data_IF_708827118428
#
_entry.id   IF_708827118428
#
_cell.length_a   1.000
_cell.length_b   1.000
_cell.length_c   1.000
_cell.angle_alpha   90.00
_cell.angle_beta   90.00
_cell.angle_gamma   90.00
#
_symmetry.space_group_name_H-M   'P 1'
#
loop_
_entity.id
_entity.type
_entity.pdbx_description
1 polymer ?
#
# COMPACT_ATOMS: atom_id res chain seq x y z
N UNK A 1 2.63 -9.82 54.65
CA UNK A 1 3.17 -10.47 53.41
C UNK A 1 2.14 -10.01 52.56
N UNK A 2 2.42 -8.77 51.74
CA UNK A 2 1.45 -8.11 51.11
C UNK A 2 1.73 -6.70 50.63
N UNK A 3 3.37 -7.00 50.57
CA UNK A 3 3.95 -5.89 49.46
C UNK A 3 5.12 -6.38 48.28
N UNK A 4 4.24 -6.28 47.54
CA UNK A 4 5.44 -6.83 46.00
C UNK A 4 4.24 -7.43 44.85
N UNK A 5 3.15 -5.88 45.25
CA UNK A 5 2.28 -6.09 43.52
C UNK A 5 2.29 -4.67 43.60
N UNK A 6 3.20 -3.92 43.64
CA UNK A 6 2.80 -2.45 43.13
C UNK A 6 4.26 -2.25 42.44
N UNK A 7 4.55 -2.53 41.21
CA UNK A 7 5.17 -2.29 40.40
C UNK A 7 4.07 -2.93 39.18
N UNK A 8 3.61 -1.40 38.90
CA UNK A 8 3.08 -1.51 37.68
C UNK A 8 3.67 -0.74 36.91
N UNK A 9 4.73 -1.93 36.13
CA UNK A 9 5.89 -1.60 35.29
C UNK A 9 5.15 -0.38 34.00
N UNK A 10 5.60 0.71 33.79
CA UNK A 10 5.11 1.30 32.89
C UNK A 10 4.88 0.72 31.68
N UNK A 11 3.64 0.25 31.36
CA UNK A 11 3.75 -0.47 30.42
C UNK A 11 3.21 0.87 29.59
N UNK A 12 4.69 0.51 28.22
CA UNK A 12 4.69 1.16 27.21
C UNK A 12 3.43 0.99 26.31
N UNK A 13 2.02 1.76 26.29
CA UNK A 13 1.09 1.59 25.15
C UNK A 13 1.24 1.93 24.18
N UNK A 14 1.42 0.89 22.89
CA UNK A 14 1.54 1.70 21.91
C UNK A 14 0.33 2.16 20.98
N UNK A 15 -0.44 2.84 20.81
CA UNK A 15 -1.46 2.69 20.29
C UNK A 15 -2.35 2.99 18.81
N UNK A 16 -1.24 2.52 17.81
CA UNK A 16 -1.08 2.65 16.27
C UNK A 16 -0.89 1.04 15.66
N UNK A 17 -1.29 1.01 14.36
CA UNK A 17 -1.10 0.07 13.82
C UNK A 17 0.33 0.02 13.20
N UNK A 18 0.63 -1.28 13.58
CA UNK A 18 2.27 -1.72 13.07
C UNK A 18 2.41 -2.32 11.93
N UNK A 19 2.60 -1.36 10.73
CA UNK A 19 3.19 -1.71 9.61
C UNK A 19 4.83 -2.41 10.06
N UNK A 20 4.99 -2.99 8.73
CA UNK A 20 6.81 -3.04 8.39
C UNK A 20 7.55 -2.14 8.60
N UNK A 21 7.24 -1.00 8.40
CA UNK A 21 8.40 0.43 8.96
C UNK A 21 7.78 0.67 10.52
N UNK A 22 7.06 0.92 10.98
CA UNK A 22 6.79 0.63 12.38
C UNK A 22 7.14 -0.18 13.87
N UNK A 23 7.14 -1.81 12.85
CA UNK A 23 7.72 -2.80 13.20
C UNK A 23 9.50 -2.58 13.41
N UNK A 24 10.01 -2.11 12.46
CA UNK A 24 11.38 -1.82 12.49
C UNK A 24 12.17 -0.49 13.08
N UNK A 25 11.04 0.14 13.25
CA UNK A 25 11.30 1.42 14.20
C UNK A 25 10.94 0.92 15.73
N UNK A 26 10.14 0.07 16.22
CA UNK A 26 10.21 -0.58 17.24
C UNK A 26 11.20 -1.47 17.55
N UNK A 27 11.60 -2.34 16.53
CA UNK A 27 13.00 -3.30 16.84
C UNK A 27 13.99 -2.25 17.59
N UNK A 28 14.20 -1.29 16.61
CA UNK A 28 15.53 -0.43 16.57
C UNK A 28 15.19 0.33 18.61
N UNK A 29 14.13 0.82 18.83
CA UNK A 29 14.31 1.20 20.07
C UNK A 29 13.87 0.01 21.04
N UNK A 30 13.66 -1.48 21.02
CA UNK A 30 13.73 -2.35 22.28
C UNK A 30 15.45 -2.68 22.08
N UNK A 31 15.96 -2.65 20.69
CA UNK A 31 17.55 -2.67 20.92
C UNK A 31 18.33 -1.96 21.53
N UNK A 32 18.29 -0.33 21.26
CA UNK A 32 18.53 0.75 21.92
C UNK A 32 18.00 0.37 23.26
N UNK A 33 17.37 0.22 23.89
CA UNK A 33 16.94 0.25 25.67
C UNK A 33 17.27 -0.63 26.10
N UNK A 34 17.05 -1.91 25.56
CA UNK A 34 17.20 -3.75 26.53
C UNK A 34 18.58 -4.22 25.79
N UNK A 35 19.52 -3.73 24.71
CA UNK A 35 20.23 -4.37 23.98
C UNK A 35 19.74 -5.88 22.97
N UNK A 36 20.45 -6.34 22.16
CA UNK A 36 20.31 -7.74 21.47
C UNK A 36 19.27 -8.65 21.86
N UNK A 37 20.48 -9.22 22.83
CA UNK A 37 20.05 -10.63 23.46
C UNK A 37 18.44 -10.62 24.39
N UNK A 38 18.35 -9.19 25.31
CA UNK A 38 16.74 -9.21 25.50
C UNK A 38 15.87 -9.26 24.29
N UNK A 39 16.00 -7.97 23.07
CA UNK A 39 15.21 -8.35 22.14
C UNK A 39 15.07 -9.17 21.50
N UNK A 40 15.53 -10.45 21.58
CA UNK A 40 15.71 -11.09 20.75
C UNK A 40 14.23 -12.01 21.22
N UNK A 41 14.83 -12.37 22.88
CA UNK A 41 13.44 -13.15 23.21
C UNK A 41 11.80 -12.16 23.10
N UNK A 42 12.06 -10.85 23.12
CA UNK A 42 10.97 -9.88 22.95
C UNK A 42 10.35 -10.52 21.44
N UNK A 43 11.13 -10.41 20.52
CA UNK A 43 10.78 -10.67 19.02
C UNK A 43 10.44 -12.34 18.38
N UNK A 44 10.38 -13.15 19.39
CA UNK A 44 10.00 -14.60 19.57
C UNK A 44 8.85 -14.93 19.96
N UNK A 45 8.14 -13.77 21.01
CA UNK A 45 6.97 -13.64 21.55
C UNK A 45 6.39 -12.96 20.05
N UNK A 46 6.68 -11.76 19.75
CA UNK A 46 6.12 -11.21 18.87
C UNK A 46 5.83 -12.18 17.42
N UNK A 47 6.60 -12.73 16.92
CA UNK A 47 6.67 -13.88 15.90
C UNK A 47 5.53 -14.81 16.58
N UNK A 48 5.23 -15.33 17.67
CA UNK A 48 4.53 -16.35 17.76
C UNK A 48 2.81 -15.31 17.70
N UNK A 49 2.96 -14.62 18.49
CA UNK A 49 1.72 -13.73 18.31
C UNK A 49 1.44 -13.30 16.86
N UNK A 50 2.27 -12.72 16.45
CA UNK A 50 2.03 -12.94 14.84
C UNK A 50 1.34 -13.93 13.82
N UNK A 51 1.97 -14.86 14.06
CA UNK A 51 1.65 -16.30 13.16
C UNK A 51 0.24 -16.54 13.77
N UNK A 52 -0.13 -16.79 15.09
CA UNK A 52 -1.19 -17.08 15.62
C UNK A 52 -2.54 -16.06 15.22
N UNK A 53 -2.37 -15.06 15.08
CA UNK A 53 -3.23 -14.21 14.71
C UNK A 53 -3.22 -13.71 13.28
N UNK A 54 -2.48 -13.99 12.47
CA UNK A 54 -2.47 -14.27 11.05
C UNK A 54 -3.38 -15.16 10.51
N UNK A 55 -3.38 -16.91 11.56
CA UNK A 55 -4.00 -17.52 11.00
C UNK A 55 -5.42 -17.45 11.52
N UNK A 56 -5.59 -16.64 12.85
CA UNK A 56 -7.52 -16.73 13.30
C UNK A 56 -7.81 -15.29 12.24
N UNK A 57 -7.01 -14.33 11.59
CA UNK A 57 -7.74 -13.87 10.56
C UNK A 57 -7.82 -14.38 9.39
N UNK A 58 -7.56 -15.48 9.21
CA UNK A 58 -7.46 -16.39 8.08
C UNK A 58 -8.08 -15.32 6.50
N UNK A 59 -7.26 -14.25 6.39
CA UNK A 59 -7.43 -13.52 5.38
C UNK A 59 -6.88 -14.11 3.80
N UNK A 60 -7.62 -14.45 2.90
CA UNK A 60 -7.52 -15.19 1.37
C UNK A 60 -7.77 -14.08 0.53
N UNK A 61 -7.45 -14.32 -0.53
CA UNK A 61 -6.95 -13.64 -2.21
C UNK A 61 -8.46 -14.33 -2.80
N UNK A 62 -9.61 -13.57 -3.50
CA UNK A 62 -9.85 -14.15 -4.54
C UNK A 62 -9.84 -12.84 -5.83
N UNK A 63 -10.66 -13.20 -6.69
CA UNK A 63 -10.86 -12.33 -7.80
C UNK A 63 -11.71 -11.11 -7.47
N UNK A 64 -12.67 -11.54 -6.64
CA UNK A 64 -13.24 -10.40 -6.39
C UNK A 64 -12.41 -8.91 -4.84
N UNK A 65 -11.81 -9.83 -4.83
CA UNK A 65 -10.43 -8.44 -3.87
C UNK A 65 -10.08 -7.77 -5.01
N UNK A 66 -9.88 -7.49 -6.17
CA UNK A 66 -9.56 -6.89 -7.39
C UNK A 66 -10.06 -5.81 -7.67
N UNK A 67 -10.71 -4.67 -6.76
CA UNK A 67 -11.42 -3.67 -7.01
C UNK A 67 -10.46 -3.03 -7.88
N UNK A 68 -11.72 -2.66 -8.96
CA UNK A 68 -11.24 -1.73 -10.17
C UNK A 68 -11.91 -0.46 -9.74
N UNK A 69 -10.87 0.74 -9.75
CA UNK A 69 -11.12 2.02 -9.44
C UNK A 69 -12.42 2.53 -10.50
N UNK A 70 -13.76 3.08 -9.91
CA UNK A 70 -14.81 3.62 -10.40
C UNK A 70 -14.44 4.66 -11.54
N UNK A 71 -13.19 5.40 -11.32
CA UNK A 71 -13.07 6.16 -12.12
C UNK A 71 -12.25 6.00 -13.52
N UNK A 72 -11.65 4.57 -13.75
CA UNK A 72 -10.88 3.84 -14.83
C UNK A 72 -11.68 4.21 -16.36
N UNK A 73 -12.53 3.69 -16.18
CA UNK A 73 -13.51 4.52 -17.23
C UNK A 73 -13.58 5.18 -17.94
N UNK A 74 -13.97 6.49 -17.57
CA UNK A 74 -13.90 7.50 -18.05
C UNK A 74 -12.49 8.07 -18.29
N UNK A 75 -11.34 7.83 -17.81
CA UNK A 75 -10.05 8.14 -17.80
C UNK A 75 -9.17 7.99 -18.71
N UNK A 76 -9.38 6.31 -19.45
CA UNK A 76 -9.45 5.49 -20.35
C UNK A 76 -9.92 6.54 -21.11
N UNK A 77 -11.13 6.50 -21.19
CA UNK A 77 -12.01 7.20 -22.41
C UNK A 77 -11.44 8.87 -23.18
N UNK A 78 -11.29 9.19 -21.50
CA UNK A 78 -10.19 11.02 -22.11
C UNK A 78 -9.09 10.77 -22.54
N UNK A 79 -8.26 9.53 -22.20
CA UNK A 79 -6.91 9.58 -22.75
C UNK A 79 -7.00 9.15 -24.27
N UNK A 80 -7.88 8.37 -24.89
CA UNK A 80 -8.07 7.86 -25.80
C UNK A 80 -8.69 8.98 -26.93
N UNK A 81 -9.69 10.16 -26.21
CA UNK A 81 -9.76 10.93 -27.00
C UNK A 81 -8.77 12.02 -26.83
N UNK A 82 -8.10 12.44 -26.33
CA UNK A 82 -6.81 13.09 -26.65
C UNK A 82 -6.22 12.39 -27.44
N UNK A 83 -5.64 11.58 -27.44
CA UNK A 83 -4.73 10.53 -28.58
C UNK A 83 -5.14 10.85 -29.88
N UNK A 84 -6.90 11.05 -30.20
CA UNK A 84 -7.51 11.20 -31.07
C UNK A 84 -7.16 12.66 -32.16
N UNK A 85 -7.07 13.48 -30.48
CA UNK A 85 -6.98 14.87 -31.60
C UNK A 85 -5.67 14.98 -32.09
N UNK A 86 -4.67 14.50 -30.82
CA UNK A 86 -3.12 14.54 -31.73
C UNK A 86 -2.87 13.86 -32.77
N UNK A 87 -3.70 12.68 -33.27
CA UNK A 87 -3.55 12.06 -34.23
C UNK A 87 -4.38 12.63 -35.82
N UNK A 88 -5.27 13.92 -35.71
CA UNK A 88 -5.42 14.46 -36.14
C UNK A 88 -4.98 15.90 -36.30
N UNK A 89 -4.29 16.41 -35.46
CA UNK A 89 -3.12 17.42 -35.46
C UNK A 89 -1.94 17.11 -36.43
N UNK A 90 -1.72 15.52 -36.25
CA UNK A 90 -0.59 15.11 -36.89
C UNK A 90 -0.81 15.26 -38.44
N UNK A 91 -2.17 14.78 -38.63
CA UNK A 91 -2.52 14.49 -39.94
C UNK A 91 -2.75 15.58 -40.83
N UNK A 92 -3.12 17.16 -40.39
CA UNK A 92 -2.88 18.23 -40.44
C UNK A 92 -1.43 18.66 -40.65
N UNK A 93 -0.37 18.53 -40.23
CA UNK A 93 0.64 18.61 -40.32
C UNK A 93 1.24 19.75 -39.26
N UNK A 94 0.40 19.57 -38.49
CA UNK A 94 0.76 20.87 -37.16
C UNK A 94 1.61 20.73 -36.02
N UNK A 95 1.24 18.57 -36.18
CA UNK A 95 2.56 18.15 -35.20
C UNK A 95 3.47 17.23 -35.26
N UNK A 96 4.66 17.57 -35.48
CA UNK A 96 5.76 16.48 -36.01
C UNK A 96 6.01 15.30 -35.19
N UNK A 97 6.28 14.15 -35.93
CA UNK A 97 5.79 12.83 -35.71
C UNK A 97 6.23 12.15 -33.99
N UNK A 98 7.59 12.75 -33.77
CA UNK A 98 8.40 12.79 -32.73
C UNK A 98 7.43 13.86 -31.31
N UNK A 99 6.63 14.73 -31.42
CA UNK A 99 5.75 15.48 -30.25
C UNK A 99 5.18 14.62 -30.14
N UNK A 100 4.31 14.00 -31.46
CA UNK A 100 3.21 13.14 -31.26
C UNK A 100 3.09 12.78 -30.25
N UNK A 101 4.53 11.19 -30.47
CA UNK A 101 4.92 10.47 -30.22
C UNK A 101 5.50 10.91 -27.97
N UNK A 102 5.91 11.58 -27.76
CA UNK A 102 6.17 12.24 -26.28
C UNK A 102 5.26 12.70 -25.86
N UNK A 103 3.90 13.60 -26.77
CA UNK A 103 2.47 14.03 -26.39
C UNK A 103 1.85 12.74 -25.32
N UNK A 104 1.82 12.07 -26.45
CA UNK A 104 1.31 10.74 -26.41
C UNK A 104 1.64 9.55 -25.19
N UNK A 105 3.02 9.58 -24.94
CA UNK A 105 3.30 8.74 -23.71
C UNK A 105 2.87 9.45 -22.49
N UNK A 106 2.95 11.15 -22.09
CA UNK A 106 3.03 12.02 -21.19
C UNK A 106 1.21 11.48 -20.80
N UNK A 107 0.69 11.68 -21.83
CA UNK A 107 -1.06 11.30 -21.59
C UNK A 107 -1.08 10.03 -20.74
N UNK A 108 -0.70 9.20 -21.47
CA UNK A 108 -0.54 7.61 -20.56
C UNK A 108 0.12 7.47 -19.59
N UNK A 109 1.20 7.91 -19.48
CA UNK A 109 2.05 8.19 -18.36
C UNK A 109 1.15 9.18 -16.86
N UNK A 110 0.52 10.01 -17.64
CA UNK A 110 -0.27 10.86 -16.30
C UNK A 110 -1.74 10.19 -16.06
N UNK A 111 -2.54 9.50 -16.92
CA UNK A 111 -3.33 8.72 -16.80
C UNK A 111 -3.22 7.55 -15.75
N UNK A 112 -1.86 6.53 -16.18
CA UNK A 112 -1.79 5.68 -15.70
C UNK A 112 -0.59 5.94 -13.72
N UNK A 113 -0.44 7.00 -13.63
CA UNK A 113 -0.20 7.70 -12.73
C UNK A 113 -1.44 8.44 -11.50
N UNK A 114 -2.34 9.13 -12.17
CA UNK A 114 -3.65 9.38 -11.74
C UNK A 114 -4.32 7.95 -10.47
N UNK A 115 -4.32 7.01 -12.00
CA UNK A 115 -5.08 5.84 -11.57
C UNK A 115 -4.18 5.31 -10.45
N UNK A 116 -2.95 4.86 -10.43
CA UNK A 116 -2.45 4.37 -9.01
C UNK A 116 -2.38 5.51 -7.93
N UNK A 117 -2.54 6.91 -7.91
CA UNK A 117 -2.75 7.40 -7.00
C UNK A 117 -4.25 7.33 -6.10
N UNK A 118 -5.57 6.92 -7.01
CA UNK A 118 -6.97 6.92 -6.43
C UNK A 118 -6.98 5.97 -6.25
N UNK A 119 -6.19 4.63 -6.46
CA UNK A 119 -6.18 3.35 -5.82
C UNK A 119 -6.72 3.18 -4.10
N UNK A 120 -5.18 4.48 -3.22
CA UNK A 120 -5.39 3.52 -1.97
C UNK A 120 -6.48 4.27 -1.53
N UNK A 121 -6.74 5.58 -1.95
CA UNK A 121 -8.21 6.52 -1.31
C UNK A 121 -9.93 5.45 -1.61
N UNK A 122 -9.60 4.57 -2.88
CA UNK A 122 -10.44 3.50 -3.31
C UNK A 122 -10.88 2.49 -2.67
N UNK A 123 -9.44 2.29 -1.95
CA UNK A 123 -9.74 0.88 -1.08
C UNK A 123 -9.93 1.63 0.54
N UNK A 124 -9.89 2.54 0.86
CA UNK A 124 -10.21 2.82 2.20
C UNK A 124 -11.62 3.40 2.22
N UNK A 125 -12.22 3.91 0.75
CA UNK A 125 -13.39 4.13 0.71
C UNK A 125 -14.62 3.05 0.86
N UNK A 126 -14.33 1.82 0.11
CA UNK A 126 -14.52 0.93 -0.45
C UNK A 126 -14.87 -0.41 0.79
N UNK A 127 -13.81 -0.71 1.12
CA UNK A 127 -12.82 -1.87 1.85
C UNK A 127 -12.02 -1.89 2.40
N UNK A 128 -11.92 -0.93 3.61
CA UNK A 128 -10.27 -0.64 4.01
C UNK A 128 -9.50 -2.05 4.48
N UNK A 129 -10.59 -3.22 4.56
CA UNK A 129 -10.18 -4.64 5.04
C UNK A 129 -9.86 -5.36 3.73
N UNK A 130 -10.08 -4.79 2.99
CA UNK A 130 -9.61 -5.74 1.25
C UNK A 130 -8.26 -6.12 1.24
N UNK A 131 -8.18 -7.33 1.27
CA UNK A 131 -6.72 -8.38 1.16
C UNK A 131 -5.89 -7.54 0.45
N UNK A 132 -6.02 -7.43 -0.54
CA UNK A 132 -4.92 -7.12 -1.36
C UNK A 132 -4.03 -5.68 -0.54
N UNK A 133 -5.45 -5.06 -0.36
CA UNK A 133 -5.14 -3.40 0.61
C UNK A 133 -4.07 -3.75 1.67
N UNK A 134 -4.63 -4.88 2.62
CA UNK A 134 -3.77 -5.09 3.43
C UNK A 134 -2.66 -5.72 3.95
N UNK A 135 -2.39 -6.37 3.01
CA UNK A 135 -1.06 -6.98 2.49
C UNK A 135 -0.42 -6.00 2.07
N UNK A 136 -0.44 -5.02 1.17
CA UNK A 136 0.55 -4.28 0.42
C UNK A 136 0.89 -2.99 1.12
N UNK A 137 -0.31 -2.22 2.20
CA UNK A 137 0.36 -1.05 2.89
C UNK A 137 0.69 -1.47 4.21
N UNK A 138 0.41 -2.46 4.74
CA UNK A 138 1.14 -3.07 6.30
C UNK A 138 2.53 -3.51 5.62
N UNK A 139 3.38 -3.63 4.26
CA UNK A 139 4.34 -3.71 4.14
C UNK A 139 4.35 -5.20 4.21
N UNK A 140 3.46 -6.48 4.53
CA UNK A 140 3.97 -8.11 4.61
C UNK A 140 3.77 -8.48 3.20
N UNK A 141 2.95 -7.70 2.04
CA UNK A 141 3.69 -8.49 0.30
C UNK A 141 3.00 -7.83 -0.49
N UNK A 142 3.49 -7.51 -1.32
CA UNK A 142 2.91 -6.56 -2.37
C UNK A 142 3.28 -5.41 -2.17
N UNK A 143 3.36 -4.04 -3.26
CA UNK A 143 3.93 -2.87 -3.57
C UNK A 143 2.97 -2.06 -3.92
N UNK A 144 2.50 -0.90 -3.87
CA UNK A 144 1.68 -0.18 -5.08
C UNK A 144 1.50 -0.37 -6.35
N UNK A 145 3.12 -0.22 -6.42
CA UNK A 145 3.25 -0.81 -8.40
C UNK A 145 2.63 -2.32 -8.54
N UNK A 146 2.58 -3.13 -8.19
CA UNK A 146 2.27 -4.10 -8.40
C UNK A 146 0.93 -4.96 -8.28
N UNK A 147 0.23 -3.80 -7.18
CA UNK A 147 -1.52 -3.75 -7.32
C UNK A 147 -2.06 -3.15 -8.46
N UNK A 148 -1.05 -1.66 -8.43
CA UNK A 148 -1.62 -1.24 -10.13
C UNK A 148 -2.07 -2.17 -11.18
N UNK A 149 -0.97 -3.32 -11.47
CA UNK A 149 -0.72 -4.15 -12.02
C UNK A 149 -2.44 -5.36 -12.26
N UNK A 150 -2.33 -5.38 -10.62
CA UNK A 150 -4.07 -6.13 -10.86
C UNK A 150 -5.22 -6.30 -11.04
#
# INVERSE_FOLDING_TARGET
>A
MEVLMAERANLVFHNKSIDGTAMKRLISRLIDHFGMAYTSHILDQVKTLGFKQATATSISLGIDDLLTIPSKGWLVQDAEQQSLILEKHHHYGNVHAVEKLRQSIEIWYATSEYLRQEMNPNFRMTDPFNPVHIMSFSGARGNVSQVHQL
#
